data_IF_360093369114
#
_entry.id   IF_360093369114
#
_cell.length_a   1.000
_cell.length_b   1.000
_cell.length_c   1.000
_cell.angle_alpha   90.00
_cell.angle_beta   90.00
_cell.angle_gamma   90.00
#
_symmetry.space_group_name_H-M   'P 1'
#
loop_
_entity.id
_entity.type
_entity.pdbx_description
1 polymer ?
#
# COMPACT_ATOMS: atom_id res chain seq x y z
N UNK A 1 10.44 25.27 1.52
CA UNK A 1 9.97 24.47 0.78
C UNK A 1 8.25 23.97 1.59
N UNK A 2 7.30 24.38 0.58
CA UNK A 2 6.57 23.97 1.19
C UNK A 2 5.99 22.70 1.23
N UNK A 3 5.64 22.71 2.70
CA UNK A 3 5.17 21.57 3.32
C UNK A 3 3.60 21.37 2.39
N UNK A 4 3.54 20.19 1.77
CA UNK A 4 2.12 19.84 1.29
C UNK A 4 1.58 18.95 2.70
N UNK A 5 1.36 19.57 3.72
CA UNK A 5 0.61 19.20 4.15
C UNK A 5 -1.42 19.44 3.42
N UNK A 6 -1.51 17.98 3.73
CA UNK A 6 -2.87 17.58 3.56
C UNK A 6 -3.90 19.08 3.54
N UNK A 7 -4.19 19.57 2.48
CA UNK A 7 -5.04 20.85 3.09
C UNK A 7 -6.15 20.51 2.25
N UNK A 8 -7.43 19.48 3.26
CA UNK A 8 -8.53 19.22 2.94
C UNK A 8 -9.63 20.42 2.73
N UNK A 9 -9.28 20.92 2.04
CA UNK A 9 -9.87 22.26 1.52
C UNK A 9 -11.75 21.35 1.61
N UNK A 10 -12.41 21.92 2.62
CA UNK A 10 -13.68 21.91 2.57
C UNK A 10 -14.80 22.17 1.36
N UNK A 11 -14.13 22.26 0.42
CA UNK A 11 -15.04 23.14 -0.95
C UNK A 11 -15.79 21.91 -1.29
N UNK A 12 -17.39 22.55 -1.14
CA UNK A 12 -18.55 21.47 -1.18
C UNK A 12 -18.68 20.98 -2.60
N UNK A 13 -18.95 20.17 -2.66
CA UNK A 13 -19.01 18.72 -3.29
C UNK A 13 -20.60 19.48 -4.44
N UNK A 14 -20.84 20.55 -3.58
CA UNK A 14 -22.20 21.63 -4.32
C UNK A 14 -22.13 22.15 -5.82
N UNK A 15 -21.45 21.18 -6.27
CA UNK A 15 -21.76 21.86 -8.13
C UNK A 15 -23.14 21.12 -8.72
N UNK A 16 -22.92 21.13 -10.06
CA UNK A 16 -24.26 19.92 -10.69
C UNK A 16 -24.45 18.58 -10.13
N UNK A 17 -25.48 18.06 -10.20
CA UNK A 17 -25.66 17.21 -9.70
C UNK A 17 -24.60 16.20 -10.26
N UNK A 18 -23.81 15.60 -9.27
CA UNK A 18 -23.05 14.37 -9.64
C UNK A 18 -22.79 12.91 -8.91
N UNK A 19 -22.19 12.06 -9.28
CA UNK A 19 -22.78 10.48 -9.26
C UNK A 19 -22.66 10.51 -7.15
N UNK A 20 -21.89 11.11 -6.43
CA UNK A 20 -22.07 10.96 -5.34
C UNK A 20 -23.41 11.29 -4.49
N UNK A 21 -24.10 12.37 -5.03
CA UNK A 21 -24.91 13.35 -4.90
C UNK A 21 -26.40 12.55 -5.36
N UNK A 22 -25.97 11.64 -6.28
CA UNK A 22 -26.89 10.75 -7.21
C UNK A 22 -27.33 9.88 -6.21
N UNK A 23 -26.30 9.03 -5.08
CA UNK A 23 -26.40 7.86 -4.87
C UNK A 23 -26.63 8.67 -3.27
N UNK A 24 -26.37 10.01 -2.74
CA UNK A 24 -27.19 10.33 -1.55
C UNK A 24 -28.75 10.18 -1.74
N UNK A 25 -29.10 11.38 -3.09
CA UNK A 25 -30.59 11.45 -3.01
C UNK A 25 -31.41 10.39 -3.98
N UNK A 26 -30.56 9.35 -3.71
CA UNK A 26 -31.39 7.66 -4.14
C UNK A 26 -31.79 7.75 -6.00
N UNK A 27 -30.89 8.51 -6.49
CA UNK A 27 -31.45 9.29 -8.01
C UNK A 27 -30.69 8.32 -8.93
N UNK A 28 -30.35 7.38 -8.74
CA UNK A 28 -30.13 6.03 -10.26
C UNK A 28 -31.13 5.08 -9.70
N UNK A 29 -31.10 4.19 -10.69
CA UNK A 29 -32.25 3.04 -11.24
C UNK A 29 -32.10 2.11 -10.31
N UNK A 30 -33.26 1.97 -9.69
CA UNK A 30 -33.15 0.44 -8.71
C UNK A 30 -32.29 0.66 -6.97
N UNK A 31 -32.26 2.03 -6.73
CA UNK A 31 -32.16 2.23 -5.49
C UNK A 31 -33.48 2.37 -4.43
N UNK A 32 -34.03 1.47 -3.80
CA UNK A 32 -35.49 1.60 -3.77
C UNK A 32 -35.10 1.35 -1.79
N UNK A 33 -35.44 1.98 -1.20
CA UNK A 33 -34.96 2.13 0.45
C UNK A 33 -33.61 3.25 0.76
N UNK A 34 -33.20 3.39 2.08
CA UNK A 34 -31.97 3.37 2.35
C UNK A 34 -30.76 3.10 2.19
N UNK A 35 -29.58 3.52 2.32
CA UNK A 35 -28.27 2.55 2.58
C UNK A 35 -28.35 2.41 4.12
N UNK A 36 -27.57 0.69 4.49
CA UNK A 36 -27.39 -0.06 5.32
C UNK A 36 -26.53 1.10 5.97
N UNK A 37 -25.49 1.76 5.55
CA UNK A 37 -24.24 2.10 6.18
C UNK A 37 -23.21 3.45 4.43
N UNK A 38 -22.87 4.22 4.91
CA UNK A 38 -21.84 5.14 4.28
C UNK A 38 -20.73 4.94 4.55
N UNK A 39 -19.81 4.88 4.38
CA UNK A 39 -18.29 5.43 4.89
C UNK A 39 -17.27 6.23 4.16
N UNK A 40 -17.17 7.51 4.45
CA UNK A 40 -16.25 8.56 3.70
C UNK A 40 -14.90 8.36 4.03
N UNK A 41 -14.18 8.26 2.77
CA UNK A 41 -13.17 8.12 2.78
C UNK A 41 -12.39 9.46 2.53
N UNK A 42 -11.02 9.45 2.05
CA UNK A 42 -10.33 10.78 1.75
C UNK A 42 -11.24 11.46 0.10
N UNK A 43 -10.71 10.03 -0.56
CA UNK A 43 -11.06 10.25 -2.36
C UNK A 43 -12.61 9.78 -2.65
N UNK A 44 -13.12 9.40 -2.20
CA UNK A 44 -14.96 8.40 -1.95
C UNK A 44 -15.51 8.66 -1.21
N UNK A 45 -17.05 8.07 -1.48
CA UNK A 45 -18.37 7.21 -0.40
C UNK A 45 -18.05 5.92 -0.89
N UNK A 46 -18.27 5.50 0.14
CA UNK A 46 -18.82 3.50 -0.13
C UNK A 46 -20.32 3.75 0.25
N UNK A 47 -21.23 3.28 -0.40
CA UNK A 47 -22.84 3.03 -0.38
C UNK A 47 -23.03 2.10 -0.10
N UNK A 48 -23.43 0.73 1.09
CA UNK A 48 -23.54 -0.39 1.57
C UNK A 48 -24.95 -0.84 0.95
N UNK A 49 -25.38 -1.24 0.88
CA UNK A 49 -26.62 -1.49 0.60
C UNK A 49 -26.82 -3.39 0.74
N UNK A 50 -27.77 -3.98 1.51
CA UNK A 50 -27.33 -5.42 1.59
C UNK A 50 -26.18 -5.94 1.26
N UNK A 51 -25.64 -6.95 0.35
CA UNK A 51 -24.58 -7.93 -0.06
C UNK A 51 -23.71 -6.83 -1.03
N UNK A 52 -24.28 -5.37 -1.59
CA UNK A 52 -23.29 -4.65 -2.43
C UNK A 52 -22.58 -3.37 -1.58
N UNK A 53 -21.53 -2.93 -2.20
CA UNK A 53 -21.02 -1.81 -1.27
C UNK A 53 -20.49 -0.91 -3.32
N UNK A 54 -21.23 0.26 -3.54
CA UNK A 54 -20.82 1.20 -4.72
C UNK A 54 -19.92 2.11 -3.91
N UNK A 55 -18.72 2.04 -4.51
CA UNK A 55 -18.00 2.84 -4.34
C UNK A 55 -17.77 4.23 -5.54
N UNK A 56 -18.25 5.82 -4.90
CA UNK A 56 -18.18 6.83 -5.90
C UNK A 56 -17.26 7.77 -5.56
N UNK A 57 -16.86 8.02 -6.76
CA UNK A 57 -15.53 9.24 -6.41
C UNK A 57 -15.84 10.42 -5.93
N UNK A 58 -15.15 10.97 -5.67
CA UNK A 58 -15.54 13.12 -4.72
C UNK A 58 -14.67 13.42 -6.59
N UNK A 59 -15.80 14.82 -6.56
CA UNK A 59 -15.43 15.53 -7.79
C UNK A 59 -14.35 16.68 -6.76
N UNK A 60 -13.24 16.49 -6.82
CA UNK A 60 -12.06 17.35 -5.69
C UNK A 60 -10.97 17.03 -6.30
N UNK A 61 -9.93 17.96 -6.51
CA UNK A 61 -8.40 17.63 -6.86
C UNK A 61 -8.07 17.57 -5.26
N UNK A 62 -6.88 16.52 -5.58
CA UNK A 62 -5.85 16.05 -4.62
C UNK A 62 -4.37 16.00 -5.06
N UNK A 63 -3.73 15.64 -4.21
CA UNK A 63 -2.34 15.98 -4.36
C UNK A 63 -1.65 15.04 -5.31
N UNK A 64 -2.45 14.29 -6.11
CA UNK A 64 -1.94 13.22 -6.90
C UNK A 64 -3.22 13.34 -8.40
N UNK A 65 -3.78 13.81 -8.32
CA UNK A 65 -5.29 13.50 -9.35
C UNK A 65 -6.08 14.89 -9.42
N UNK A 66 -6.25 15.72 -9.99
CA UNK A 66 -7.25 16.35 -10.09
C UNK A 66 -8.72 15.64 -10.58
N UNK A 67 -9.52 14.95 -9.33
CA UNK A 67 -10.80 14.56 -9.65
C UNK A 67 -12.17 15.47 -10.05
N UNK A 68 -11.53 16.62 -10.10
CA UNK A 68 -12.88 17.40 -10.63
C UNK A 68 -12.88 17.14 -12.52
N UNK A 69 -11.39 17.12 -12.43
CA UNK A 69 -11.78 16.98 -14.33
C UNK A 69 -12.43 15.39 -14.47
N UNK A 70 -13.36 15.49 -15.39
CA UNK A 70 -13.94 14.21 -15.70
C UNK A 70 -13.38 13.12 -16.30
N UNK A 71 -12.28 13.35 -16.81
CA UNK A 71 -11.26 12.48 -18.25
C UNK A 71 -10.36 11.85 -17.12
N UNK A 72 -9.61 12.34 -16.39
CA UNK A 72 -9.02 12.19 -14.70
C UNK A 72 -9.25 11.34 -14.21
N UNK A 73 -10.70 11.84 -13.70
CA UNK A 73 -11.16 10.94 -12.30
C UNK A 73 -11.67 9.41 -13.19
N UNK A 74 -12.57 9.63 -14.08
CA UNK A 74 -12.50 8.19 -15.30
C UNK A 74 -11.13 7.98 -15.28
N UNK A 75 -10.05 7.91 -15.81
CA UNK A 75 -8.88 7.10 -15.77
C UNK A 75 -8.51 6.74 -14.54
N UNK A 76 -8.59 7.55 -13.36
CA UNK A 76 -8.68 7.18 -12.28
C UNK A 76 -9.34 5.93 -11.32
N UNK A 77 -10.67 6.16 -11.79
CA UNK A 77 -11.82 5.16 -11.58
C UNK A 77 -11.48 3.83 -11.98
N UNK A 78 -11.14 3.66 -13.45
CA UNK A 78 -11.07 2.29 -13.90
C UNK A 78 -9.51 1.48 -13.53
N UNK A 79 -8.48 2.90 -13.33
CA UNK A 79 -7.25 2.17 -12.80
C UNK A 79 -7.82 1.62 -11.63
N UNK A 80 -8.19 2.20 -10.73
CA UNK A 80 -8.39 1.41 -9.25
C UNK A 80 -9.23 0.09 -9.60
N UNK A 81 -10.03 0.36 -10.54
CA UNK A 81 -10.89 -1.11 -10.62
C UNK A 81 -10.19 -1.99 -10.84
N UNK A 82 -9.15 -1.88 -11.98
CA UNK A 82 -8.53 -2.81 -12.53
C UNK A 82 -7.46 -3.00 -11.27
N UNK A 83 -6.45 -2.41 -10.34
CA UNK A 83 -6.04 -2.99 -9.96
C UNK A 83 -6.40 -3.56 -9.08
N UNK A 84 -7.69 -3.30 -7.98
CA UNK A 84 -7.97 -3.67 -6.81
C UNK A 84 -9.11 -5.39 -7.82
N UNK A 85 -9.74 -5.43 -9.08
CA UNK A 85 -9.93 -6.28 -9.57
C UNK A 85 -8.92 -7.70 -9.95
N UNK A 86 -7.81 -7.46 -10.54
CA UNK A 86 -6.41 -8.61 -10.02
C UNK A 86 -6.48 -9.22 -9.10
N UNK A 87 -6.38 -8.07 -7.97
CA UNK A 87 -6.19 -8.70 -6.60
C UNK A 87 -6.95 -8.70 -5.51
N UNK A 88 -8.51 -8.94 -6.12
CA UNK A 88 -9.47 -9.47 -5.25
C UNK A 88 -10.92 -9.49 -6.63
N UNK A 89 -10.66 -10.16 -7.40
CA UNK A 89 -11.74 -10.84 -8.42
C UNK A 89 -12.72 -10.57 -7.72
N UNK A 90 -13.09 -11.58 -6.56
CA UNK A 90 -14.41 -11.89 -5.73
C UNK A 90 -15.32 -10.71 -5.22
N UNK A 91 -14.32 -9.86 -4.47
CA UNK A 91 -14.65 -8.46 -4.16
C UNK A 91 -14.93 -7.54 -5.16
N UNK A 92 -13.90 -6.93 -6.29
CA UNK A 92 -14.85 -5.90 -7.13
C UNK A 92 -15.18 -6.58 -7.96
N UNK A 93 -16.19 -6.42 -8.04
CA UNK A 93 -17.78 -6.72 -9.39
C UNK A 93 -17.20 -6.22 -10.41
N UNK A 94 -17.75 -4.92 -10.55
CA UNK A 94 -18.11 -4.28 -11.81
C UNK A 94 -17.42 -2.73 -11.99
N UNK A 95 -17.08 -2.14 -13.05
CA UNK A 95 -17.18 -0.89 -13.40
C UNK A 95 -18.54 -0.51 -13.91
N UNK A 96 -19.38 0.20 -13.59
CA UNK A 96 -20.31 0.88 -13.85
C UNK A 96 -20.87 1.91 -14.13
N UNK A 97 -21.21 1.65 -15.66
CA UNK A 97 -21.40 3.23 -16.07
C UNK A 97 -22.26 4.17 -15.59
N UNK A 98 -23.07 5.28 -15.86
CA UNK A 98 -23.65 6.33 -15.50
C UNK A 98 -23.95 7.53 -16.51
N UNK A 99 -25.22 7.70 -16.97
CA UNK A 99 -25.32 8.56 -17.76
C UNK A 99 -26.55 9.62 -17.03
N UNK A 100 -26.63 10.98 -17.28
CA UNK A 100 -27.41 11.89 -16.70
C UNK A 100 -28.88 11.94 -17.68
N UNK A 101 -29.67 11.79 -17.01
CA UNK A 101 -31.37 11.81 -18.09
C UNK A 101 -32.42 12.74 -16.79
N UNK A 102 -32.38 14.02 -17.30
CA UNK A 102 -32.73 14.77 -16.54
C UNK A 102 -32.45 15.22 -15.56
N UNK A 103 -32.95 15.06 -14.19
CA UNK A 103 -32.89 14.89 -13.17
C UNK A 103 -32.30 13.45 -12.29
N UNK A 104 -32.25 12.55 -13.21
CA UNK A 104 -31.60 10.96 -12.75
C UNK A 104 -30.46 10.96 -13.69
N UNK A 105 -29.91 9.94 -12.88
CA UNK A 105 -29.06 8.72 -13.93
C UNK A 105 -29.43 7.42 -14.16
N UNK A 106 -29.17 7.56 -15.02
CA UNK A 106 -29.88 6.06 -15.53
C UNK A 106 -28.02 5.20 -15.93
N UNK A 107 -28.33 3.72 -15.48
CA UNK A 107 -27.20 3.13 -15.81
C UNK A 107 -26.98 2.62 -16.97
N UNK A 108 -25.83 2.51 -17.76
CA UNK A 108 -25.27 2.00 -19.17
C UNK A 108 -23.63 1.32 -19.54
N UNK A 109 -23.65 1.01 -20.22
CA UNK A 109 -22.38 0.50 -20.30
C UNK A 109 -20.98 1.85 -20.06
N UNK A 110 -20.18 1.25 -19.31
CA UNK A 110 -19.09 2.01 -18.71
C UNK A 110 -18.46 2.70 -19.80
N UNK A 111 -18.48 2.65 -21.42
CA UNK A 111 -17.75 3.09 -22.63
C UNK A 111 -18.88 4.00 -23.37
N UNK A 112 -20.11 4.05 -22.49
CA UNK A 112 -21.17 5.17 -22.86
C UNK A 112 -21.56 5.82 -21.74
N UNK A 113 -20.93 5.77 -20.60
CA UNK A 113 -20.70 6.70 -19.48
C UNK A 113 -20.65 8.55 -19.11
N UNK A 114 -21.57 9.06 -19.04
CA UNK A 114 -21.28 10.24 -18.15
C UNK A 114 -20.18 10.11 -17.04
N UNK A 115 -20.16 9.45 -15.75
CA UNK A 115 -19.37 8.87 -15.07
C UNK A 115 -19.74 7.42 -14.63
N UNK A 116 -18.34 6.74 -13.65
CA UNK A 116 -18.46 5.56 -13.34
C UNK A 116 -18.36 5.66 -11.67
N UNK A 117 -18.91 4.29 -11.69
CA UNK A 117 -18.79 4.00 -9.91
C UNK A 117 -18.40 2.38 -10.16
N UNK A 118 -17.17 1.51 -8.86
CA UNK A 118 -17.16 0.91 -8.63
C UNK A 118 -18.52 -0.37 -7.87
N UNK A 119 -18.71 -1.16 -8.06
CA UNK A 119 -19.54 -2.26 -7.82
C UNK A 119 -18.81 -3.05 -6.86
N UNK A 120 -18.93 -3.10 -5.46
CA UNK A 120 -17.81 -4.26 -4.90
C UNK A 120 -19.34 -5.27 -4.05
N UNK A 121 -18.83 -6.64 -3.89
CA UNK A 121 -19.11 -7.34 -3.04
C UNK A 121 -18.94 -6.76 -1.33
N UNK A 122 -19.90 -6.44 -0.46
CA UNK A 122 -19.46 -6.32 1.23
C UNK A 122 -19.07 -7.33 1.88
N UNK A 123 -18.11 -7.11 2.70
CA UNK A 123 -16.85 -7.86 2.92
C UNK A 123 -16.80 -7.83 4.84
N UNK A 124 -16.72 -8.57 5.32
CA UNK A 124 -16.69 -8.50 6.81
C UNK A 124 -15.66 -7.95 7.30
N UNK A 125 -15.68 -6.86 7.35
CA UNK A 125 -14.58 -6.03 8.21
C UNK A 125 -13.71 -6.46 9.04
N UNK A 126 -14.35 -7.53 10.29
CA UNK A 126 -13.76 -8.04 11.26
C UNK A 126 -12.73 -8.91 10.89
N UNK A 127 -12.98 -9.49 9.56
CA UNK A 127 -11.54 -10.58 8.95
C UNK A 127 -10.43 -10.08 8.68
N UNK A 128 -9.97 -8.57 8.59
CA UNK A 128 -8.65 -8.01 8.32
C UNK A 128 -7.38 -8.63 8.99
N UNK A 129 -6.22 -8.42 8.65
CA UNK A 129 -5.34 -8.62 8.37
C UNK A 129 -4.71 -8.01 10.18
N UNK A 130 -5.03 -6.63 10.04
CA UNK A 130 -4.84 -5.53 11.42
C UNK A 130 -5.42 -6.12 12.98
N UNK A 131 -6.69 -6.51 12.32
CA UNK A 131 -7.61 -7.41 13.23
C UNK A 131 -6.96 -8.10 13.90
N UNK A 132 -6.18 -9.59 13.65
CA UNK A 132 -5.70 -10.82 13.51
C UNK A 132 -4.65 -9.88 14.60
N UNK A 133 -3.80 -9.15 13.85
CA UNK A 133 -2.96 -8.96 14.63
C UNK A 133 -2.61 -8.26 16.08
N UNK A 134 -4.00 -7.54 16.08
CA UNK A 134 -4.33 -6.91 17.39
C UNK A 134 -4.36 -7.75 18.43
N UNK A 135 -5.49 -9.04 17.72
CA UNK A 135 -6.31 -9.95 18.80
C UNK A 135 -4.74 -11.22 18.59
N UNK A 136 -3.97 -11.03 18.37
CA UNK A 136 -2.65 -12.15 18.34
C UNK A 136 -2.89 -13.52 18.12
N UNK A 137 -3.90 -13.53 17.00
CA UNK A 137 -5.02 -14.49 16.40
C UNK A 137 -4.69 -14.52 14.87
N UNK A 138 -3.62 -14.87 14.33
CA UNK A 138 -2.99 -15.51 13.38
C UNK A 138 -3.20 -17.11 12.47
N UNK A 139 -3.91 -16.95 12.03
CA UNK A 139 -4.22 -18.39 11.34
C UNK A 139 -2.73 -18.92 11.33
N UNK A 140 -2.97 -20.08 11.36
CA UNK A 140 -1.64 -21.13 11.21
C UNK A 140 -1.56 -21.76 9.58
N UNK A 141 -0.49 -21.02 8.69
CA UNK A 141 -0.81 -21.20 7.40
C UNK A 141 -0.86 -20.33 6.89
N UNK A 142 -1.97 -19.59 6.86
CA UNK A 142 -2.58 -18.38 6.24
C UNK A 142 -1.35 -16.81 6.02
N UNK A 143 -0.82 -17.21 6.74
CA UNK A 143 0.52 -16.39 6.25
C UNK A 143 1.69 -16.84 5.04
N UNK A 144 1.60 -18.42 5.11
CA UNK A 144 1.72 -18.64 3.82
C UNK A 144 1.45 -18.64 2.39
N UNK A 145 -0.13 -18.92 2.85
CA UNK A 145 -1.24 -18.74 1.44
C UNK A 145 -1.34 -17.14 1.10
N UNK A 146 -1.11 -16.17 2.01
CA UNK A 146 -0.84 -14.57 1.45
C UNK A 146 0.93 -14.51 0.87
N UNK A 147 1.37 -15.36 0.98
CA UNK A 147 2.69 -14.77 0.30
C UNK A 147 2.48 -15.69 -0.98
N UNK A 148 1.67 -16.51 -0.93
CA UNK A 148 1.84 -17.11 -2.17
C UNK A 148 0.85 -16.41 -3.24
N UNK A 149 -0.54 -15.99 -2.51
CA UNK A 149 -0.87 -15.05 -3.52
C UNK A 149 -0.96 -13.80 -4.25
N UNK A 150 -0.20 -12.89 -2.93
CA UNK A 150 0.71 -11.96 -3.13
C UNK A 150 1.85 -11.93 -4.31
N UNK A 151 2.56 -12.90 -4.35
CA UNK A 151 3.47 -13.21 -5.36
C UNK A 151 2.81 -13.04 -7.09
N UNK A 152 1.83 -14.58 -6.66
CA UNK A 152 1.45 -14.81 -7.76
C UNK A 152 0.52 -13.64 -8.79
N UNK A 153 -0.56 -12.67 -7.80
CA UNK A 153 -0.67 -11.43 -8.41
C UNK A 153 -0.07 -10.09 -8.46
N UNK A 154 1.12 -10.25 -8.07
CA UNK A 154 2.24 -9.04 -8.54
C UNK A 154 2.71 -9.83 -9.65
N UNK A 155 2.84 -10.70 -9.71
CA UNK A 155 3.41 -11.40 -11.28
C UNK A 155 2.33 -10.97 -12.23
N UNK A 156 0.81 -11.19 -12.13
CA UNK A 156 -0.33 -10.69 -13.29
C UNK A 156 -0.01 -9.27 -13.47
N UNK A 157 0.00 -8.36 -12.58
CA UNK A 157 -0.07 -7.12 -12.57
C UNK A 157 1.22 -6.86 -13.14
N UNK A 158 2.11 -6.84 -12.79
CA UNK A 158 3.27 -6.86 -13.82
C UNK A 158 3.58 -7.18 -15.24
N UNK A 159 2.91 -8.23 -15.65
CA UNK A 159 2.62 -8.67 -17.19
C UNK A 159 1.55 -7.52 -17.52
N UNK A 160 0.46 -7.36 -16.92
CA UNK A 160 -0.12 -6.12 -17.54
C UNK A 160 0.17 -4.65 -17.51
N UNK A 161 0.78 -4.05 -16.58
CA UNK A 161 1.16 -3.01 -16.37
C UNK A 161 2.58 -2.57 -16.83
N UNK A 162 3.72 -3.39 -16.85
CA UNK A 162 5.02 -2.87 -16.71
C UNK A 162 4.97 -2.06 -18.25
N UNK A 163 4.70 -2.14 -19.42
CA UNK A 163 4.66 -1.54 -20.16
C UNK A 163 4.35 0.21 -20.47
N UNK A 164 3.13 0.36 -19.80
CA UNK A 164 2.61 1.66 -18.72
C UNK A 164 3.18 2.28 -17.90
N UNK A 165 4.57 1.48 -17.58
CA UNK A 165 5.04 1.68 -16.06
C UNK A 165 6.45 1.79 -16.51
N UNK A 166 6.88 1.78 -17.87
CA UNK A 166 8.25 1.31 -18.53
C UNK A 166 9.42 2.43 -18.14
N UNK A 167 8.93 3.40 -17.52
CA UNK A 167 10.02 4.56 -16.86
C UNK A 167 10.53 4.38 -15.49
N UNK A 168 9.99 3.85 -14.81
CA UNK A 168 10.49 3.51 -13.47
C UNK A 168 11.29 1.91 -13.52
N UNK A 169 10.67 1.07 -14.62
CA UNK A 169 11.16 -0.01 -14.66
C UNK A 169 12.64 0.32 -15.49
N UNK A 170 13.05 1.42 -16.49
CA UNK A 170 14.30 1.57 -16.88
C UNK A 170 15.37 2.44 -15.98
N UNK A 171 14.57 2.73 -14.81
CA UNK A 171 15.54 2.89 -13.65
C UNK A 171 16.19 2.09 -12.51
N UNK A 172 15.42 1.27 -13.12
CA UNK A 172 15.87 -0.12 -11.94
C UNK A 172 16.44 0.10 -10.74
N UNK A 173 17.88 -0.16 -10.19
CA UNK A 173 17.72 0.20 -8.42
C UNK A 173 18.14 1.15 -8.12
N UNK A 174 18.42 2.11 -9.21
CA UNK A 174 18.10 4.16 -8.95
C UNK A 174 16.46 4.22 -8.05
N UNK A 175 15.82 3.90 -9.07
CA UNK A 175 14.40 3.59 -8.95
C UNK A 175 14.21 3.22 -7.30
N UNK A 176 14.36 2.01 -7.03
CA UNK A 176 14.21 1.47 -5.60
C UNK A 176 14.41 2.56 -4.64
N UNK A 177 16.08 2.42 -4.44
CA UNK A 177 16.53 3.69 -4.26
C UNK A 177 16.38 4.74 -3.27
N UNK A 178 16.02 5.11 -4.93
CA UNK A 178 15.24 6.69 -4.33
C UNK A 178 13.54 6.27 -3.80
N UNK A 179 13.13 5.62 -3.50
CA UNK A 179 11.62 5.44 -2.78
C UNK A 179 11.99 5.31 -1.20
N UNK A 180 12.58 4.06 -0.97
CA UNK A 180 13.12 3.95 0.20
C UNK A 180 13.97 4.77 0.87
N UNK A 181 14.68 5.48 0.53
CA UNK A 181 14.74 7.30 0.82
C UNK A 181 14.07 7.89 1.26
N UNK A 182 13.10 8.08 0.12
CA UNK A 182 11.91 9.27 -0.04
C UNK A 182 11.12 8.93 1.59
N UNK A 183 10.99 7.57 2.05
CA UNK A 183 10.39 7.32 3.29
C UNK A 183 10.43 8.26 4.75
N UNK A 184 11.52 8.73 4.37
CA UNK A 184 12.34 9.14 5.37
C UNK A 184 11.60 10.59 5.43
N UNK A 185 11.44 11.89 4.14
CA UNK A 185 10.68 12.95 4.44
C UNK A 185 9.09 12.83 4.94
N UNK A 186 8.36 11.81 4.82
CA UNK A 186 7.29 11.43 5.34
C UNK A 186 7.40 10.95 6.93
N UNK A 187 8.52 10.22 7.61
CA UNK A 187 8.70 9.73 8.45
C UNK A 187 8.67 10.65 9.52
N UNK A 188 9.10 12.14 9.01
CA UNK A 188 9.48 13.51 10.04
C UNK A 188 7.66 13.70 10.76
N UNK A 189 7.01 13.25 10.08
CA UNK A 189 5.90 14.41 10.41
C UNK A 189 5.14 13.54 11.44
N UNK A 190 6.24 12.11 12.24
CA UNK A 190 5.45 11.43 12.93
C UNK A 190 6.00 11.61 14.61
N UNK A 191 6.32 12.48 14.47
CA UNK A 191 6.73 13.38 15.93
C UNK A 191 5.25 13.18 16.87
N UNK A 192 5.26 13.32 18.32
CA UNK A 192 6.17 13.31 19.22
C UNK A 192 6.77 11.55 19.05
N UNK A 193 6.20 10.38 18.14
CA UNK A 193 6.34 9.00 18.31
C UNK A 193 7.71 8.65 17.95
N UNK A 194 8.38 9.28 16.85
CA UNK A 194 9.43 9.02 16.06
C UNK A 194 10.01 10.47 16.52
N UNK A 195 11.39 10.29 16.95
CA UNK A 195 12.19 11.54 16.74
C UNK A 195 12.71 12.00 15.66
N UNK A 196 12.83 13.16 15.32
CA UNK A 196 14.08 13.50 13.90
C UNK A 196 14.95 12.87 14.25
N UNK A 197 15.60 12.54 15.11
CA UNK A 197 17.28 12.31 15.40
C UNK A 197 17.11 10.53 14.90
N UNK A 198 15.80 9.80 15.62
CA UNK A 198 15.68 8.81 15.12
C UNK A 198 15.24 8.22 13.56
N UNK A 199 14.90 9.05 13.33
CA UNK A 199 14.35 9.03 11.42
C UNK A 199 15.71 9.70 10.89
N UNK A 200 16.57 10.81 11.09
CA UNK A 200 18.15 10.28 10.68
C UNK A 200 18.96 9.55 10.93
N UNK A 201 19.10 8.94 11.93
CA UNK A 201 19.73 7.72 12.49
C UNK A 201 19.92 6.20 11.61
N UNK A 202 17.82 6.29 11.31
CA UNK A 202 17.99 4.99 10.40
C UNK A 202 18.18 5.62 8.80
N UNK A 203 17.66 6.41 8.34
CA UNK A 203 18.08 7.07 6.78
C UNK A 203 19.50 6.72 6.80
N UNK A 204 20.38 7.34 7.48
CA UNK A 204 21.72 6.91 7.44
C UNK A 204 22.62 5.44 7.49
N UNK A 205 21.77 4.92 8.26
CA UNK A 205 21.91 3.36 8.31
C UNK A 205 21.34 2.62 6.98
N UNK A 206 20.44 3.37 6.53
CA UNK A 206 19.96 2.59 5.23
C UNK A 206 20.29 3.20 3.74
N UNK A 207 21.26 4.68 4.41
CA UNK A 207 22.33 4.36 3.01
C UNK A 207 22.89 4.26 2.71
N UNK A 208 23.90 4.00 4.08
CA UNK A 208 25.40 3.02 3.78
C UNK A 208 25.00 0.94 2.90
N UNK A 209 23.98 0.73 3.52
CA UNK A 209 23.59 -0.62 2.94
C UNK A 209 23.31 0.05 1.43
N UNK A 210 22.27 1.06 1.18
CA UNK A 210 22.20 1.38 -0.32
C UNK A 210 23.09 1.71 -1.22
N UNK A 211 24.35 2.07 -0.26
CA UNK A 211 25.54 2.52 -1.11
C UNK A 211 26.78 1.35 -1.27
N UNK A 212 26.45 0.27 -0.32
CA UNK A 212 27.38 -0.86 -0.49
C UNK A 212 27.11 -1.83 -0.61
N UNK A 213 25.75 -2.53 -0.48
CA UNK A 213 25.48 -3.39 -0.85
C UNK A 213 24.86 -3.80 -2.68
N UNK A 214 25.81 -4.97 -3.05
CA UNK A 214 25.79 -4.89 -4.33
C UNK A 214 24.61 -5.20 -5.52
N UNK A 215 23.41 -5.70 -4.51
CA UNK A 215 21.87 -5.85 -4.38
C UNK A 215 21.62 -4.47 -5.18
N UNK A 216 21.53 -3.60 -4.52
CA UNK A 216 21.25 -2.03 -4.90
C UNK A 216 22.44 -1.48 -6.40
N UNK A 217 23.16 -1.65 -6.38
CA UNK A 217 24.13 -1.53 -7.75
C UNK A 217 24.16 -2.38 -8.93
N UNK A 218 23.33 -3.04 -9.07
CA UNK A 218 23.16 -4.19 -9.95
C UNK A 218 21.34 -4.08 -10.26
N UNK A 219 21.06 -4.43 -11.50
CA UNK A 219 19.47 -4.44 -11.82
C UNK A 219 18.90 -5.63 -10.95
N UNK A 220 17.60 -4.81 -10.16
CA UNK A 220 17.17 -6.20 -9.23
C UNK A 220 16.16 -6.98 -10.23
N UNK A 221 16.58 -8.34 -10.13
CA UNK A 221 15.76 -9.20 -10.56
C UNK A 221 14.50 -8.84 -10.68
N UNK A 222 13.94 -8.88 -9.00
CA UNK A 222 12.93 -9.13 -8.63
C UNK A 222 11.91 -7.85 -8.79
N UNK A 223 12.14 -6.89 -9.54
CA UNK A 223 11.79 -5.63 -9.93
C UNK A 223 10.45 -5.96 -10.52
N UNK A 224 8.91 -5.31 -10.11
CA UNK A 224 7.71 -5.60 -10.53
C UNK A 224 6.59 -4.36 -9.85
N UNK A 225 5.58 -4.73 -10.46
CA UNK A 225 4.62 -3.65 -10.56
C UNK A 225 4.25 -3.90 -8.52
N UNK A 226 4.25 -3.49 -7.88
CA UNK A 226 3.73 -3.49 -6.58
C UNK A 226 2.46 -2.73 -6.18
N UNK A 227 1.91 -3.02 -4.95
CA UNK A 227 0.57 -2.88 -4.72
C UNK A 227 0.80 -2.05 -3.20
N UNK A 228 -0.25 -0.76 -2.99
CA UNK A 228 -0.12 -0.41 -1.38
C UNK A 228 -0.39 -1.71 -0.58
N UNK A 229 0.48 -2.18 0.36
CA UNK A 229 0.22 -3.03 1.61
C UNK A 229 -0.26 -2.50 2.70
N UNK A 230 -1.03 -2.57 3.13
CA UNK A 230 -1.44 -2.53 4.38
C UNK A 230 -2.52 -3.32 5.51
N UNK A 231 -2.44 -3.70 6.61
CA UNK A 231 -3.08 -4.79 6.97
C UNK A 231 -4.49 -4.93 6.95
N UNK A 232 -5.20 -3.72 7.15
CA UNK A 232 -6.27 -3.16 7.11
C UNK A 232 -6.62 -3.74 5.89
N UNK A 233 -6.40 -3.80 4.79
CA UNK A 233 -6.90 -3.86 2.97
C UNK A 233 -6.63 -5.67 2.80
N UNK A 234 -5.96 -5.99 3.83
CA UNK A 234 -5.64 -8.00 3.23
C UNK A 234 -7.01 -8.56 4.42
N UNK A 235 -7.46 -9.70 3.76
CA UNK A 235 -8.46 -10.12 4.25
C UNK A 235 -8.32 -11.56 4.25
N UNK A 236 -8.30 -12.41 5.17
CA UNK A 236 -7.75 -14.02 5.90
C UNK A 236 -9.16 -14.43 5.75
N UNK A 237 -9.60 -15.13 4.56
CA UNK A 237 -10.74 -15.57 4.36
C UNK A 237 -10.59 -17.42 4.31
N UNK A 238 -11.98 -17.98 4.48
CA UNK A 238 -11.36 -19.30 4.64
C UNK A 238 -11.12 -19.88 3.42
N UNK A 239 -11.63 -19.39 2.23
CA UNK A 239 -11.52 -19.61 0.65
C UNK A 239 -9.86 -19.02 0.07
N UNK A 240 -9.43 -18.23 1.03
CA UNK A 240 -8.07 -17.71 0.64
C UNK A 240 -7.71 -16.17 0.96
N UNK A 241 -6.66 -15.43 0.16
CA UNK A 241 -6.56 -14.00 0.86
C UNK A 241 -7.22 -13.08 -0.21
N UNK A 242 -7.44 -12.09 0.20
CA UNK A 242 -7.79 -10.97 -0.57
C UNK A 242 -7.31 -9.65 -0.19
N UNK A 243 -7.05 -8.52 -1.54
CA UNK A 243 -6.05 -7.78 -1.15
C UNK A 243 -7.27 -6.43 -1.65
N UNK A 244 -7.63 -5.45 -1.23
CA UNK A 244 -8.43 -4.68 -1.72
C UNK A 244 -8.12 -3.28 -1.43
N UNK A 245 -8.19 -1.75 -1.98
CA UNK A 245 -7.71 -0.54 -2.07
C UNK A 245 -6.11 -0.75 -2.10
N UNK A 246 -5.95 -1.62 -3.21
CA UNK A 246 -4.26 -2.00 -3.53
C UNK A 246 -3.68 -0.57 -4.25
N UNK A 247 -4.29 0.14 -4.84
CA UNK A 247 -3.32 0.74 -5.99
C UNK A 247 -2.98 1.73 -5.40
N UNK A 248 -1.72 1.91 -5.94
CA UNK A 248 -0.62 3.19 -5.14
C UNK A 248 -1.46 3.92 -5.76
N UNK A 249 -1.54 5.51 -4.96
CA UNK A 249 -2.03 7.01 -5.53
C UNK A 249 -1.04 7.62 -6.61
N UNK A 250 0.20 7.13 -6.70
CA UNK A 250 1.42 8.06 -7.37
C UNK A 250 1.97 6.76 -8.29
N UNK A 251 2.22 7.25 -9.57
CA UNK A 251 2.96 5.99 -10.28
C UNK A 251 4.18 5.20 -10.50
N UNK A 252 5.25 6.81 -9.04
CA UNK A 252 6.36 5.93 -9.46
C UNK A 252 6.30 4.94 -7.64
N UNK A 253 5.27 5.11 -7.12
CA UNK A 253 5.02 3.88 -6.20
C UNK A 253 4.70 2.55 -6.64
N UNK A 254 4.65 2.64 -7.78
CA UNK A 254 3.78 1.30 -8.57
C UNK A 254 5.00 0.74 -9.31
N UNK A 255 5.83 0.59 -9.11
CA UNK A 255 7.01 -0.38 -9.13
C UNK A 255 8.09 -0.37 -8.13
N UNK A 256 8.45 -1.37 -7.97
CA UNK A 256 9.31 -1.45 -6.54
C UNK A 256 10.11 -2.96 -6.74
N UNK A 257 10.88 -2.94 -5.51
CA UNK A 257 11.01 -4.56 -5.87
C UNK A 257 10.16 -5.21 -4.82
N UNK A 258 9.52 -6.24 -5.54
CA UNK A 258 8.34 -7.64 -5.21
C UNK A 258 8.70 -7.79 -3.79
N UNK A 259 10.02 -8.03 -3.08
CA UNK A 259 10.40 -8.60 -1.69
C UNK A 259 9.57 -6.94 -0.74
N UNK A 260 9.74 -6.10 -1.43
CA UNK A 260 9.63 -4.40 -0.41
C UNK A 260 8.16 -5.20 -0.42
N UNK A 261 7.51 -5.06 -1.08
CA UNK A 261 5.39 -5.54 -0.54
C UNK A 261 5.73 -6.45 0.20
N UNK A 262 6.24 -7.57 0.50
CA UNK A 262 6.24 -8.28 1.42
C UNK A 262 6.87 -8.06 2.81
N UNK A 263 7.62 -7.12 2.70
CA UNK A 263 8.43 -6.44 3.85
C UNK A 263 7.81 -5.55 4.41
N UNK A 264 6.82 -4.80 3.83
CA UNK A 264 5.63 -4.07 4.42
C UNK A 264 5.02 -5.15 5.41
N UNK A 265 4.39 -6.06 5.26
CA UNK A 265 3.41 -6.25 6.17
C UNK A 265 4.43 -7.62 6.84
N UNK A 266 5.68 -8.55 6.96
CA UNK A 266 6.63 -8.28 7.75
C UNK A 266 6.99 -7.26 8.88
N UNK A 267 7.10 -6.26 8.66
CA UNK A 267 7.20 -5.21 8.99
C UNK A 267 6.02 -5.03 10.32
N UNK A 268 4.80 -4.66 10.08
CA UNK A 268 3.50 -5.39 10.62
C UNK A 268 3.97 -6.24 11.56
N UNK A 269 3.81 -7.70 11.13
CA UNK A 269 3.43 -8.55 12.23
C UNK A 269 4.89 -8.03 13.19
N UNK A 270 5.75 -7.94 12.73
CA UNK A 270 6.91 -7.66 13.79
C UNK A 270 6.54 -6.81 14.60
N UNK A 271 5.88 -5.72 14.46
CA UNK A 271 6.14 -4.44 15.18
C UNK A 271 4.46 -4.70 15.75
N UNK A 272 3.45 -5.90 15.62
CA UNK A 272 2.47 -6.28 16.41
C UNK A 272 2.62 -7.57 16.88
N UNK A 273 3.03 -8.36 16.22
CA UNK A 273 3.10 -9.90 17.69
C UNK A 273 4.70 -10.76 17.03
N UNK A 274 5.61 -9.79 17.28
CA UNK A 274 6.98 -9.84 17.02
C UNK A 274 8.15 -10.86 16.10
N UNK A 275 8.94 -10.61 16.04
CA UNK A 275 9.62 -11.48 15.01
C UNK A 275 9.56 -12.66 14.03
N UNK A 276 9.34 -13.61 15.06
CA UNK A 276 9.47 -15.21 14.70
C UNK A 276 8.16 -15.28 13.99
N UNK A 277 6.74 -14.44 13.75
CA UNK A 277 5.79 -14.42 13.02
C UNK A 277 6.35 -14.23 11.61
N UNK A 278 6.71 -12.65 11.79
CA UNK A 278 7.49 -12.82 10.56
C UNK A 278 8.68 -13.38 9.66
N UNK A 279 9.17 -14.35 10.36
CA UNK A 279 10.69 -15.03 9.75
C UNK A 279 9.49 -16.05 8.67
N UNK A 280 8.03 -16.30 9.56
CA UNK A 280 7.24 -17.48 8.88
C UNK A 280 7.00 -16.64 7.43
N UNK A 281 7.03 -15.55 7.57
CA UNK A 281 6.66 -14.52 5.82
C UNK A 281 7.84 -14.63 5.02
N UNK A 282 8.91 -14.65 5.36
CA UNK A 282 10.35 -14.90 4.60
C UNK A 282 10.62 -16.22 4.41
N UNK A 283 10.82 -17.42 5.07
CA UNK A 283 10.49 -18.72 4.54
C UNK A 283 9.62 -19.28 3.76
N UNK A 284 8.33 -18.72 3.66
CA UNK A 284 7.28 -18.67 2.41
C UNK A 284 7.69 -17.89 1.32
N UNK A 285 8.56 -17.14 1.01
CA UNK A 285 8.61 -16.23 0.47
C UNK A 285 10.32 -16.90 -0.31
N UNK A 286 11.16 -17.74 0.48
CA UNK A 286 12.11 -18.14 -0.11
C UNK A 286 11.83 -19.43 -0.59
N UNK A 287 11.07 -20.01 -0.73
CA UNK A 287 10.00 -21.02 -1.00
C UNK A 287 9.86 -20.98 -2.29
N UNK A 288 9.56 -19.80 -2.98
CA UNK A 288 9.33 -19.20 -4.63
C UNK A 288 10.38 -18.02 -5.18
N UNK A 289 11.08 -17.38 -4.47
CA UNK A 289 11.98 -16.36 -4.63
C UNK A 289 13.11 -16.34 -3.85
N UNK A 290 14.46 -16.42 -4.32
CA UNK A 290 15.67 -16.09 -3.37
C UNK A 290 15.46 -15.23 -2.52
N UNK A 291 16.15 -14.86 -0.91
CA UNK A 291 15.62 -13.87 -0.42
C UNK A 291 17.07 -12.91 -0.46
N UNK A 292 16.62 -11.07 -0.84
CA UNK A 292 17.89 -10.66 -0.55
C UNK A 292 18.70 -10.52 0.93
N UNK A 293 19.87 -10.55 0.70
CA UNK A 293 20.96 -9.98 1.54
C UNK A 293 20.16 -9.53 2.89
N UNK A 294 20.86 -10.38 3.91
CA UNK A 294 20.12 -9.70 5.59
C UNK A 294 20.14 -8.17 5.35
N UNK A 295 20.72 -7.36 5.35
CA UNK A 295 21.03 -5.84 5.78
C UNK A 295 19.83 -5.30 4.52
N UNK A 296 19.69 -6.01 3.29
CA UNK A 296 18.75 -5.39 2.11
C UNK A 296 17.69 -5.39 2.99
N UNK A 297 17.33 -6.56 3.57
CA UNK A 297 15.79 -7.02 4.29
C UNK A 297 15.48 -5.89 4.96
N UNK A 298 16.59 -5.71 5.90
CA UNK A 298 16.32 -4.62 7.47
C UNK A 298 16.27 -3.45 6.86
N UNK A 299 16.74 -3.15 5.85
CA UNK A 299 16.50 -1.67 5.12
C UNK A 299 14.53 -1.96 4.69
N UNK A 300 14.09 -2.68 4.06
CA UNK A 300 12.91 -2.55 3.85
C UNK A 300 11.75 -2.98 4.80
N UNK A 301 12.16 -3.60 6.02
CA UNK A 301 11.18 -3.63 6.78
C UNK A 301 11.71 -1.85 7.53
N UNK A 302 12.49 -1.21 7.74
CA UNK A 302 12.92 0.10 8.55
C UNK A 302 11.90 0.81 7.52
N UNK A 303 12.45 0.95 5.78
CA UNK A 303 11.48 1.93 5.29
C UNK A 303 9.85 1.41 5.44
N UNK A 304 9.66 0.35 5.47
CA UNK A 304 7.87 0.00 5.97
C UNK A 304 7.53 0.11 7.15
N UNK A 305 8.07 0.76 7.87
CA UNK A 305 8.13 0.99 9.54
C UNK A 305 7.66 2.61 9.56
N UNK A 306 8.75 2.95 8.77
CA UNK A 306 8.90 4.68 8.50
C UNK A 306 7.38 5.15 8.28
N UNK A 307 7.01 4.67 6.74
CA UNK A 307 6.06 4.92 6.19
C UNK A 307 4.28 4.78 7.77
N UNK A 308 4.45 3.28 8.17
CA UNK A 308 3.33 2.78 9.25
C UNK A 308 3.44 3.85 10.44
N UNK A 309 4.16 4.55 11.08
CA UNK A 309 4.86 5.88 11.91
C UNK A 309 3.84 6.86 11.42
N UNK A 310 3.92 7.55 10.59
CA UNK A 310 3.17 9.10 10.28
C UNK A 310 1.64 8.42 9.94
N UNK A 311 1.60 7.53 9.00
CA UNK A 311 0.24 7.13 8.71
C UNK A 311 -0.77 6.87 9.97
N UNK A 312 -0.36 6.19 10.68
CA UNK A 312 -1.26 5.40 12.09
C UNK A 312 -1.35 6.83 13.01
N UNK A 313 -0.15 7.81 12.83
CA UNK A 313 -0.47 8.72 13.29
C UNK A 313 -1.57 9.50 13.08
N UNK A 314 -1.43 10.01 11.36
CA UNK A 314 -2.56 10.76 10.61
C UNK A 314 -3.60 10.01 11.05
N UNK A 315 -4.43 8.68 10.91
CA UNK A 315 -5.66 7.99 11.22
C UNK A 315 -6.24 8.10 13.20
N UNK A 316 -5.16 8.51 13.77
CA UNK A 316 -5.53 8.60 15.14
C UNK A 316 -5.46 7.58 16.21
N UNK A 317 -4.36 6.66 15.67
CA UNK A 317 -4.26 5.39 16.07
C UNK A 317 -2.43 5.52 16.90
N UNK A 318 -2.66 6.09 17.87
CA UNK A 318 -1.42 6.68 18.39
C UNK A 318 -0.52 5.41 19.36
N UNK A 319 -1.49 4.50 19.45
CA UNK A 319 -1.14 3.07 20.08
C UNK A 319 0.00 2.83 18.92
N UNK A 320 -0.63 2.62 17.65
CA UNK A 320 -0.10 2.01 17.13
C UNK A 320 1.02 2.60 16.36
N UNK A 321 0.85 4.19 16.25
CA UNK A 321 2.31 4.52 16.09
C UNK A 321 3.68 4.24 17.10
N UNK A 322 3.63 4.41 18.05
CA UNK A 322 4.06 4.30 19.14
C UNK A 322 4.71 2.74 18.76
N UNK A 323 4.37 1.81 18.59
CA UNK A 323 4.69 0.45 18.06
C UNK A 323 5.57 -0.08 17.38
N UNK A 324 5.02 0.95 16.03
CA UNK A 324 5.82 1.09 14.57
C UNK A 324 7.41 1.72 14.82
N UNK A 325 6.89 3.11 15.65
CA UNK A 325 8.21 3.66 16.22
C UNK A 325 9.70 2.74 17.02
N UNK A 326 9.22 2.03 17.53
CA UNK A 326 9.72 1.35 18.96
C UNK A 326 10.50 0.09 17.86
N UNK A 327 9.92 -0.58 16.98
CA UNK A 327 10.27 -1.23 15.86
C UNK A 327 11.18 -0.66 14.68
N UNK A 328 11.37 0.99 14.31
CA UNK A 328 12.09 1.48 13.96
C UNK A 328 13.64 1.63 14.85
N UNK A 329 13.36 2.00 15.82
CA UNK A 329 14.46 1.79 16.39
C UNK A 329 14.77 1.00 16.93
N UNK A 330 14.49 -0.69 17.52
CA UNK A 330 15.01 -1.19 17.34
C UNK A 330 15.32 -2.04 16.20
N UNK A 331 14.80 -2.43 15.12
CA UNK A 331 15.61 -2.69 13.76
C UNK A 331 16.51 -2.16 13.24
N UNK A 332 16.79 -0.91 13.57
CA UNK A 332 17.98 0.39 12.97
C UNK A 332 19.21 -0.25 13.82
N UNK A 333 19.07 -0.14 15.44
CA UNK A 333 20.54 -1.22 16.37
C UNK A 333 20.19 -2.54 15.63
N UNK A 334 19.77 -3.34 15.54
CA UNK A 334 20.14 -4.71 14.78
C UNK A 334 20.81 -4.52 13.80
N UNK A 335 20.43 -3.29 12.61
CA UNK A 335 21.01 -3.39 11.25
C UNK A 335 22.63 -2.68 11.90
N UNK A 336 22.24 -1.66 12.91
CA UNK A 336 24.46 -1.25 12.96
C UNK A 336 24.91 -2.02 13.39
N UNK A 337 24.54 -3.06 14.25
CA UNK A 337 25.05 -4.53 14.92
C UNK A 337 25.40 -5.09 13.19
N UNK A 338 24.66 -5.06 12.60
CA UNK A 338 25.36 -6.21 11.58
C UNK A 338 26.24 -5.47 10.63
N UNK A 339 26.35 -3.85 10.38
CA UNK A 339 27.20 -3.56 9.95
C UNK A 339 28.82 -3.10 10.46
N UNK A 340 28.11 -3.26 11.47
CA UNK A 340 29.90 -3.48 12.54
C UNK A 340 30.48 -5.07 12.61
N UNK A 341 29.95 -5.69 12.59
CA UNK A 341 30.41 -6.96 12.31
C UNK A 341 30.86 -7.13 11.02
N UNK A 342 30.03 -7.00 10.03
CA UNK A 342 30.49 -7.05 8.74
C UNK A 342 32.02 -5.94 8.78
N UNK A 343 32.10 -5.03 9.00
CA UNK A 343 33.31 -4.17 8.88
C UNK A 343 34.68 -4.90 9.82
N UNK A 344 33.82 -5.65 11.10
CA UNK A 344 34.93 -6.29 11.66
C UNK A 344 35.55 -7.17 10.58
N UNK A 345 35.12 -8.36 9.83
CA UNK A 345 35.31 -9.54 9.09
C UNK A 345 35.71 -8.91 8.05
N UNK A 346 35.67 -7.99 7.13
CA UNK A 346 36.63 -6.97 6.26
C UNK A 346 37.99 -6.91 6.60
N UNK A 347 38.00 -6.39 8.07
CA UNK A 347 39.41 -5.77 8.56
C UNK A 347 40.67 -6.99 9.06
N UNK A 348 39.88 -7.84 9.30
CA UNK A 348 40.66 -9.55 9.87
C UNK A 348 41.17 -9.85 8.50
N UNK A 349 40.40 -10.40 7.29
CA UNK A 349 40.84 -10.38 6.42
C UNK A 349 42.22 -10.05 5.63
N UNK A 350 41.64 -8.33 5.59
CA UNK A 350 42.93 -7.80 5.15
C UNK A 350 44.62 -7.94 5.63
N UNK A 351 44.73 -8.69 6.96
CA UNK A 351 45.77 -8.76 7.38
C UNK A 351 46.27 -10.23 7.57
N UNK A 352 45.07 -11.24 7.31
CA UNK A 352 45.87 -12.69 7.04
C UNK A 352 46.26 -12.91 5.44
N UNK A 353 46.31 -11.95 4.26
CA UNK A 353 46.68 -12.42 3.12
C UNK A 353 48.41 -11.43 2.89
N UNK A 354 48.44 -10.80 3.63
CA UNK A 354 49.72 -10.03 3.60
C UNK A 354 51.05 -11.13 4.02
N UNK A 355 51.34 -12.28 4.05
CA UNK A 355 52.34 -12.84 4.49
C UNK A 355 52.77 -13.70 3.29
#
# INVERSE_FOLDING_TARGET
MLYAGFFLSRNGYNGPMNIVNAFEGLLLPGLVGDHDGVIETVLSKLFIRGDEVHKAYKHRTADFADLADRSVRRKYIAEDFFWNNIMAPNVYLELRGVRREGDQFVHVDHKEGEDWYIVMRKIDNERNLMRALEEGILPGGKLGEYVGALYARLEMLTEARKQGLKEFFDKEALHVREEVIGTRDWAYTAEPHLSRADVDRAAELMERVLSAEAYFQNPIKTLSVVIDTNPENIFLFDEGVSFIDVMPPKDAWRVHDRYFALCRTSADVSALVGKTHAEALHDSYEALSPLPPEAVRMVYEIAAALIQTPYRKMVGRDDLAAKYADYVRSRSEDLALLLEEKSRSIGLSSFVSGE
#
